data_IF_499260793884
#
_entry.id   IF_499260793884
#
_cell.length_a   1.000
_cell.length_b   1.000
_cell.length_c   1.000
_cell.angle_alpha   90.00
_cell.angle_beta   90.00
_cell.angle_gamma   90.00
#
_symmetry.space_group_name_H-M   'P 1'
#
loop_
_entity.id
_entity.type
_entity.pdbx_description
1 polymer ?
#
# COMPACT_ATOMS: atom_id res chain seq x y z
N UNK A 1 -32.13 5.96 -9.54
CA UNK A 1 -30.92 5.77 -9.09
C UNK A 1 -29.72 6.34 -9.77
N UNK A 2 -29.92 5.94 -11.09
CA UNK A 2 -28.28 6.70 -11.95
C UNK A 2 -27.54 7.64 -11.56
N UNK A 3 -28.60 8.78 -11.98
CA UNK A 3 -28.39 10.07 -11.63
C UNK A 3 -27.56 10.52 -10.24
N UNK A 4 -27.67 10.00 -9.35
CA UNK A 4 -27.00 10.35 -7.91
C UNK A 4 -25.19 9.55 -7.86
N UNK A 5 -25.50 8.46 -8.52
CA UNK A 5 -23.75 7.91 -8.72
C UNK A 5 -23.10 8.69 -9.74
N UNK A 6 -23.80 9.10 -10.57
CA UNK A 6 -22.86 10.03 -12.10
C UNK A 6 -22.94 10.84 -11.54
N UNK A 7 -23.55 11.94 -10.30
CA UNK A 7 -23.08 12.87 -10.10
C UNK A 7 -21.87 12.87 -9.19
N UNK A 8 -21.89 11.83 -8.04
CA UNK A 8 -20.77 11.89 -6.80
C UNK A 8 -19.38 10.77 -7.34
N UNK A 9 -19.69 10.17 -8.58
CA UNK A 9 -18.39 9.77 -9.32
C UNK A 9 -17.86 10.93 -10.17
N UNK A 10 -18.62 11.75 -10.90
CA UNK A 10 -18.03 13.13 -11.65
C UNK A 10 -17.39 13.83 -10.67
N UNK A 11 -18.12 13.90 -9.27
CA UNK A 11 -17.24 15.37 -8.34
C UNK A 11 -15.75 14.75 -8.11
N UNK A 12 -15.72 13.28 -8.00
CA UNK A 12 -14.27 12.70 -7.59
C UNK A 12 -13.50 13.04 -8.62
N UNK A 13 -13.31 12.68 -10.21
CA UNK A 13 -12.79 12.77 -10.90
C UNK A 13 -12.08 13.91 -11.29
N UNK A 14 -13.35 14.84 -10.50
CA UNK A 14 -12.69 16.74 -10.54
C UNK A 14 -11.83 16.77 -9.21
N UNK A 15 -11.76 15.92 -8.68
CA UNK A 15 -10.55 16.05 -7.39
C UNK A 15 -9.47 15.12 -7.75
N UNK A 16 -9.38 14.05 -8.46
CA UNK A 16 -8.00 13.48 -8.80
C UNK A 16 -7.03 13.53 -9.34
N UNK A 17 -7.38 15.45 -10.32
CA UNK A 17 -5.58 15.48 -10.41
C UNK A 17 -4.57 15.94 -8.75
N UNK A 18 -5.62 17.03 -7.86
CA UNK A 18 -5.50 16.15 -6.64
C UNK A 18 -5.16 16.03 -5.32
N UNK A 19 -6.00 14.70 -5.28
CA UNK A 19 -6.44 13.90 -4.64
C UNK A 19 -5.87 12.11 -5.02
N UNK A 20 -5.32 12.45 -6.11
CA UNK A 20 -5.07 10.59 -6.12
C UNK A 20 -3.48 10.69 -6.11
N UNK A 21 -3.12 9.94 -5.69
CA UNK A 21 -1.34 9.99 -5.55
C UNK A 21 -1.36 7.96 -5.97
N UNK A 22 -0.46 7.91 -6.49
CA UNK A 22 0.31 7.00 -6.61
C UNK A 22 1.43 6.61 -5.51
N UNK A 23 1.10 5.82 -5.09
CA UNK A 23 2.22 5.32 -4.14
C UNK A 23 3.34 4.21 -4.63
N UNK A 24 4.31 4.10 -3.89
CA UNK A 24 4.94 3.01 -4.81
C UNK A 24 4.79 2.05 -3.36
N UNK A 25 4.98 0.59 -3.92
CA UNK A 25 4.66 -0.49 -3.10
C UNK A 25 5.76 -1.56 -3.09
N UNK A 26 6.26 -2.13 -2.39
CA UNK A 26 7.02 -2.69 -2.39
C UNK A 26 6.64 -4.22 -2.52
N UNK A 27 7.00 -5.32 -3.39
CA UNK A 27 6.23 -6.70 -3.62
C UNK A 27 7.36 -7.69 -3.49
N UNK A 28 6.55 -8.92 -3.39
CA UNK A 28 7.27 -10.20 -3.28
C UNK A 28 9.26 -10.40 -3.02
N UNK A 29 9.75 -10.85 -3.30
CA UNK A 29 11.04 -11.25 -3.05
C UNK A 29 11.58 -10.07 -1.80
N UNK A 30 10.92 -8.43 -2.42
CA UNK A 30 11.85 -7.28 -1.62
C UNK A 30 11.08 -7.24 -0.15
N UNK A 31 10.39 -7.79 0.04
CA UNK A 31 9.71 -8.01 1.18
C UNK A 31 10.23 -9.39 1.86
N UNK A 32 10.42 -10.13 1.40
CA UNK A 32 10.96 -11.70 2.32
C UNK A 32 12.77 -11.24 2.40
N UNK A 33 13.40 -10.64 1.71
CA UNK A 33 14.64 -10.01 1.89
C UNK A 33 14.66 -9.41 2.95
N UNK A 34 14.06 -8.18 3.18
CA UNK A 34 14.29 -7.47 4.15
C UNK A 34 13.77 -7.75 5.44
N UNK A 35 12.62 -8.89 5.62
CA UNK A 35 12.15 -9.03 6.87
C UNK A 35 13.29 -10.76 7.65
N UNK A 36 14.09 -10.82 6.51
CA UNK A 36 15.23 -12.33 6.89
C UNK A 36 16.22 -11.45 6.92
N UNK A 37 16.47 -10.36 6.67
CA UNK A 37 17.79 -9.19 7.01
C UNK A 37 17.04 -8.89 8.63
N UNK A 38 16.20 -8.31 8.88
CA UNK A 38 15.56 -8.55 10.11
C UNK A 38 15.64 -8.94 11.34
N UNK A 39 15.13 -10.10 10.57
CA UNK A 39 15.26 -11.81 11.86
C UNK A 39 16.95 -12.16 11.87
N UNK A 40 17.47 -11.63 11.28
CA UNK A 40 18.64 -11.83 11.30
C UNK A 40 19.53 -10.81 12.58
N UNK A 41 19.26 -9.46 12.35
CA UNK A 41 19.30 -8.59 13.15
C UNK A 41 19.00 -8.55 14.45
N UNK A 42 17.75 -8.97 14.57
CA UNK A 42 17.07 -9.08 16.14
C UNK A 42 17.54 -10.28 16.51
N UNK A 43 17.69 -11.38 15.79
CA UNK A 43 18.57 -12.84 16.50
C UNK A 43 19.69 -12.78 16.90
N UNK A 44 20.45 -11.70 16.05
CA UNK A 44 22.14 -11.09 16.64
C UNK A 44 22.08 -10.52 18.13
N UNK A 45 21.33 -9.04 17.74
CA UNK A 45 20.84 -8.53 19.33
C UNK A 45 20.69 -9.16 20.25
N UNK A 46 19.68 -9.74 20.26
CA UNK A 46 19.26 -10.87 21.81
C UNK A 46 20.15 -12.23 22.00
N UNK A 47 20.90 -12.56 21.10
CA UNK A 47 21.88 -13.67 21.54
C UNK A 47 22.99 -12.65 22.44
N UNK A 48 23.57 -11.48 21.90
CA UNK A 48 24.59 -10.91 22.28
C UNK A 48 24.02 -10.48 23.52
N UNK A 49 22.48 -10.46 24.34
CA UNK A 49 22.14 -10.39 25.39
C UNK A 49 21.78 -11.67 26.13
N UNK A 50 22.13 -12.51 25.57
CA UNK A 50 22.01 -14.21 26.45
C UNK A 50 20.78 -14.65 26.43
N UNK A 51 20.02 -13.89 25.41
CA UNK A 51 18.48 -14.41 25.03
C UNK A 51 18.72 -15.60 23.78
N UNK A 52 18.02 -16.74 23.77
CA UNK A 52 18.52 -17.84 23.44
C UNK A 52 17.14 -18.40 23.00
N UNK A 53 16.75 -19.42 22.43
CA UNK A 53 15.65 -20.16 22.37
C UNK A 53 16.00 -21.44 23.52
N UNK A 54 17.06 -21.61 23.91
CA UNK A 54 16.98 -22.23 25.19
C UNK A 54 16.47 -21.55 26.62
N UNK A 55 17.13 -20.20 26.44
CA UNK A 55 16.56 -19.43 27.68
C UNK A 55 15.31 -18.57 27.45
N UNK A 56 14.71 -18.77 26.59
CA UNK A 56 13.10 -18.20 25.95
C UNK A 56 12.47 -18.61 24.78
N UNK A 57 11.56 -20.24 25.21
CA UNK A 57 11.36 -20.82 24.15
C UNK A 57 10.40 -19.89 23.25
N UNK A 58 9.64 -19.19 23.43
CA UNK A 58 8.84 -18.16 22.82
C UNK A 58 9.41 -17.23 21.75
N UNK A 59 11.22 -17.14 21.74
CA UNK A 59 11.92 -16.03 21.31
C UNK A 59 11.57 -16.21 19.01
N UNK A 60 11.62 -16.80 18.81
CA UNK A 60 11.02 -17.40 17.53
C UNK A 60 9.62 -16.64 17.20
N UNK A 61 8.67 -16.37 17.65
CA UNK A 61 7.44 -15.51 17.57
C UNK A 61 7.84 -14.06 18.04
N UNK A 62 8.48 -13.56 18.70
CA UNK A 62 9.14 -12.42 18.99
C UNK A 62 10.03 -11.71 18.04
N UNK A 63 11.14 -12.44 17.42
CA UNK A 63 11.69 -12.25 16.32
C UNK A 63 10.52 -12.44 15.24
N UNK A 64 10.07 -12.83 14.81
CA UNK A 64 9.46 -12.77 13.40
C UNK A 64 8.20 -11.56 13.39
N UNK A 65 7.77 -11.26 14.60
CA UNK A 65 6.33 -10.39 14.67
C UNK A 65 7.30 -9.05 14.66
N UNK A 66 8.43 -8.79 15.25
CA UNK A 66 9.29 -7.36 15.33
C UNK A 66 10.29 -7.21 14.07
N UNK A 67 10.25 -8.37 13.10
CA UNK A 67 10.97 -8.01 11.99
C UNK A 67 10.46 -7.65 10.73
N UNK A 68 8.55 -7.88 11.22
CA UNK A 68 7.41 -7.76 10.25
C UNK A 68 7.23 -5.99 10.41
N UNK A 69 7.20 -5.91 11.75
CA UNK A 69 7.20 -4.44 12.11
C UNK A 69 8.27 -3.69 11.44
N UNK A 70 9.40 -3.76 11.87
CA UNK A 70 10.51 -2.80 10.98
C UNK A 70 10.57 -2.64 9.27
N UNK A 71 9.92 -3.86 8.68
CA UNK A 71 10.17 -3.96 7.37
C UNK A 71 8.68 -3.03 7.13
N UNK A 72 7.67 -3.24 7.96
CA UNK A 72 6.53 -2.30 7.09
C UNK A 72 6.89 -1.00 7.50
N UNK A 73 7.96 -0.59 8.48
CA UNK A 73 7.98 0.92 9.14
C UNK A 73 8.86 1.05 7.92
N UNK A 74 9.96 0.40 7.40
CA UNK A 74 11.07 1.03 6.28
C UNK A 74 9.96 1.47 5.57
N UNK A 75 9.77 0.40 5.19
CA UNK A 75 8.73 0.21 3.25
C UNK A 75 7.55 1.71 3.44
N UNK A 76 6.66 1.33 4.37
CA UNK A 76 5.93 2.29 4.86
C UNK A 76 6.89 3.82 4.27
N UNK A 77 7.69 4.11 4.94
CA UNK A 77 8.60 5.50 5.09
C UNK A 77 9.14 5.65 3.88
N UNK A 78 9.63 4.77 3.10
CA UNK A 78 10.01 5.12 1.92
C UNK A 78 8.69 5.25 0.76
N UNK A 79 8.01 4.87 1.22
CA UNK A 79 6.96 5.26 0.04
C UNK A 79 5.89 6.37 0.39
N UNK A 80 6.30 6.74 1.66
CA UNK A 80 5.45 8.17 2.46
C UNK A 80 6.39 9.30 1.38
N UNK A 81 7.77 8.88 1.76
CA UNK A 81 9.14 9.70 1.44
C UNK A 81 8.69 10.52 -0.32
N UNK A 82 8.38 9.79 -1.01
CA UNK A 82 8.05 9.88 -2.68
C UNK A 82 6.45 9.28 -2.86
N UNK A 83 5.34 10.08 -2.89
CA UNK A 83 4.81 9.81 -3.72
C UNK A 83 4.24 11.06 -4.76
N UNK A 84 3.93 10.33 -6.29
CA UNK A 84 3.67 10.88 -7.17
C UNK A 84 1.77 10.94 -7.32
N UNK A 85 1.46 12.34 -7.43
CA UNK A 85 -0.04 12.57 -8.03
C UNK A 85 -0.42 12.45 -9.10
N UNK A 86 -1.54 11.69 -9.89
CA UNK A 86 -1.88 11.61 -10.98
C UNK A 86 -1.87 12.35 -12.59
N UNK A 87 -1.52 13.64 -12.00
CA UNK A 87 -1.18 14.25 -12.89
C UNK A 87 0.46 14.00 -13.22
N UNK A 88 1.45 14.08 -11.96
CA UNK A 88 2.97 14.14 -12.59
C UNK A 88 2.97 12.29 -13.07
N UNK A 89 2.27 11.60 -12.92
CA UNK A 89 2.35 10.64 -13.46
C UNK A 89 2.54 10.39 -15.13
N UNK A 90 1.13 11.11 -15.27
CA UNK A 90 0.58 11.54 -16.64
C UNK A 90 1.52 12.47 -17.09
N UNK A 91 2.25 12.98 -16.96
CA UNK A 91 3.77 13.82 -17.56
C UNK A 91 4.61 12.86 -17.56
N UNK A 92 5.00 12.18 -16.90
CA UNK A 92 6.25 11.18 -16.81
C UNK A 92 5.90 10.33 -17.97
N UNK A 93 4.36 9.52 -18.23
CA UNK A 93 4.18 8.39 -18.99
C UNK A 93 3.98 9.15 -20.32
N UNK A 94 3.77 10.34 -20.19
CA UNK A 94 3.02 11.24 -21.62
C UNK A 94 1.43 11.02 -22.12
N UNK A 95 0.87 10.35 -21.13
CA UNK A 95 -0.31 10.57 -21.06
C UNK A 95 -1.22 11.76 -21.26
N UNK A 96 -1.21 12.23 -22.22
CA UNK A 96 -1.26 13.73 -23.01
C UNK A 96 -3.40 13.29 -22.90
N UNK A 97 -3.70 12.16 -23.34
CA UNK A 97 -5.55 12.58 -23.16
C UNK A 97 -5.88 11.74 -21.92
N UNK A 98 -5.46 11.77 -20.71
CA UNK A 98 -5.55 11.48 -19.16
C UNK A 98 -6.28 10.09 -19.45
N UNK A 99 -5.88 9.02 -20.17
CA UNK A 99 -6.80 7.90 -20.14
C UNK A 99 -6.38 6.93 -18.75
N UNK A 100 -5.37 7.58 -18.17
CA UNK A 100 -4.88 6.97 -16.42
C UNK A 100 -6.47 7.37 -15.56
N UNK A 101 -7.04 8.75 -15.78
CA UNK A 101 -7.62 9.05 -15.01
C UNK A 101 -9.28 8.31 -15.52
N UNK A 102 -9.74 8.02 -16.65
CA UNK A 102 -10.99 7.69 -17.20
C UNK A 102 -11.43 6.28 -16.95
N UNK A 103 -10.04 5.41 -16.68
CA UNK A 103 -9.70 4.17 -16.65
C UNK A 103 -10.49 4.25 -14.74
N UNK A 104 -9.93 4.63 -14.42
CA UNK A 104 -9.99 5.02 -12.76
C UNK A 104 -11.26 5.21 -12.35
N UNK A 105 -12.04 6.09 -13.55
CA UNK A 105 -13.47 6.37 -13.23
C UNK A 105 -14.12 5.17 -13.57
N UNK A 106 -13.96 5.03 -14.82
CA UNK A 106 -15.04 3.74 -14.97
C UNK A 106 -15.00 2.56 -14.27
N UNK A 107 -13.78 1.81 -13.65
CA UNK A 107 -13.60 1.32 -11.95
C UNK A 107 -14.29 1.58 -10.91
N UNK A 108 -14.05 3.26 -10.56
CA UNK A 108 -14.90 3.53 -9.49
C UNK A 108 -16.23 3.61 -9.34
N UNK A 109 -17.08 4.02 -10.78
CA UNK A 109 -18.35 3.68 -11.13
C UNK A 109 -18.74 2.35 -11.04
N UNK A 110 -18.22 1.80 -11.67
CA UNK A 110 -18.64 0.19 -11.60
C UNK A 110 -18.42 -0.97 -10.18
N UNK A 111 -17.45 -0.02 -9.24
CA UNK A 111 -17.43 -0.88 -7.93
C UNK A 111 -18.77 0.20 -6.81
N UNK A 112 -18.88 1.08 -6.95
CA UNK A 112 -19.69 1.68 -6.30
C UNK A 112 -21.32 1.09 -6.87
N UNK A 113 -22.06 1.14 -8.21
CA UNK A 113 -22.73 0.08 -8.56
C UNK A 113 -22.88 -1.00 -8.02
N UNK A 114 -21.77 -2.02 -8.34
CA UNK A 114 -21.73 -3.41 -7.15
C UNK A 114 -22.03 -3.24 -5.56
N UNK A 115 -21.40 -2.45 -5.15
CA UNK A 115 -21.49 -1.99 -3.65
C UNK A 115 -23.02 -1.87 -3.71
N UNK A 116 -23.63 -0.85 -3.99
CA UNK A 116 -25.20 -0.62 -3.77
C UNK A 116 -26.40 -1.51 -3.96
N UNK A 117 -25.77 -2.03 -5.37
CA UNK A 117 -26.85 -3.75 -5.49
C UNK A 117 -26.82 -4.74 -4.50
N UNK A 118 -25.24 -4.56 -3.76
CA UNK A 118 -25.29 -5.99 -3.09
C UNK A 118 -25.88 -5.06 -1.69
N UNK A 119 -25.86 -3.77 -0.99
CA UNK A 119 -26.57 -3.72 0.00
C UNK A 119 -28.33 -3.95 -0.29
N UNK A 120 -28.73 -3.93 -1.07
CA UNK A 120 -30.35 -3.79 -1.72
C UNK A 120 -30.53 -5.28 -1.52
N UNK A 121 -30.03 -5.84 -1.51
CA UNK A 121 -29.75 -7.68 -1.85
C UNK A 121 -29.96 -8.05 -0.58
#
# INVERSE_FOLDING_TARGET
MSSQADGVTGDLVRLMPRDLVFVMRFMGESQHRLQSHFQDFIRAELAAGGVTTETHPMIHLFIENHAILLRDFVFSGVSLSRQFRVDEIERLTGDTTSMIRVDIWDQLKSHIETAEKQFQS
#
